data_IF_562830946544
#
_entry.id   IF_562830946544
#
_cell.length_a   1.000
_cell.length_b   1.000
_cell.length_c   1.000
_cell.angle_alpha   90.00
_cell.angle_beta   90.00
_cell.angle_gamma   90.00
#
_symmetry.space_group_name_H-M   'P 1'
#
loop_
_entity.id
_entity.type
_entity.pdbx_description
1 polymer ?
#
# COMPACT_ATOMS: atom_id res chain seq x y z
N UNK A 1 38.84 35.63 -28.04
CA UNK A 1 37.20 35.25 -27.70
C UNK A 1 37.74 34.46 -25.99
N UNK A 2 36.63 35.12 -25.30
CA UNK A 2 36.70 34.77 -23.77
C UNK A 2 36.24 33.59 -23.83
N UNK A 3 36.87 32.25 -23.10
CA UNK A 3 36.51 31.11 -23.09
C UNK A 3 35.47 31.35 -21.81
N UNK A 4 34.54 30.28 -22.04
CA UNK A 4 33.25 29.66 -21.60
C UNK A 4 33.66 29.12 -20.00
N UNK A 5 33.29 29.83 -18.71
CA UNK A 5 33.52 29.17 -17.54
C UNK A 5 33.34 27.45 -17.16
N UNK A 6 34.43 26.93 -17.15
CA UNK A 6 34.41 25.38 -16.58
C UNK A 6 33.14 24.88 -15.33
N UNK A 7 32.75 25.80 -15.03
CA UNK A 7 31.71 25.38 -13.76
C UNK A 7 30.91 26.53 -13.49
N UNK A 8 29.66 26.61 -13.52
CA UNK A 8 28.59 27.32 -12.84
C UNK A 8 28.34 26.82 -11.55
N UNK A 9 28.75 27.59 -10.42
CA UNK A 9 27.97 27.67 -9.47
C UNK A 9 26.34 28.35 -9.45
N UNK A 10 26.04 27.47 -9.06
CA UNK A 10 24.27 27.90 -8.81
C UNK A 10 24.65 28.74 -7.10
N UNK A 11 23.98 29.64 -6.93
CA UNK A 11 23.54 30.65 -6.14
C UNK A 11 22.53 30.08 -5.31
N UNK A 12 22.19 29.13 -5.03
CA UNK A 12 21.21 28.94 -4.25
C UNK A 12 20.86 29.60 -3.12
N UNK A 13 20.82 31.23 -2.75
CA UNK A 13 20.13 31.41 -1.94
C UNK A 13 18.61 31.63 -2.37
N UNK A 14 17.77 30.03 -2.11
CA UNK A 14 16.53 30.67 -1.42
C UNK A 14 15.19 29.81 -2.02
N UNK A 15 15.82 29.19 -3.31
CA UNK A 15 14.75 27.74 -3.99
C UNK A 15 14.24 27.28 -2.83
N UNK A 16 14.90 26.40 -1.72
CA UNK A 16 14.53 25.63 -0.94
C UNK A 16 13.12 25.86 0.35
N UNK A 17 12.66 27.66 -0.20
CA UNK A 17 11.32 27.38 1.09
C UNK A 17 10.00 27.30 0.21
N UNK A 18 10.06 26.71 -0.90
CA UNK A 18 8.29 26.47 -1.43
C UNK A 18 9.06 25.29 -2.33
N UNK A 19 8.42 23.96 -2.16
CA UNK A 19 8.18 22.81 -2.97
C UNK A 19 8.89 23.03 -4.54
N UNK A 20 9.67 23.30 -5.47
CA UNK A 20 9.90 23.19 -6.73
C UNK A 20 8.92 22.27 -7.42
N UNK A 21 8.04 22.90 -8.15
CA UNK A 21 7.35 21.90 -8.75
C UNK A 21 8.31 21.32 -9.90
N UNK A 22 8.11 19.77 -10.28
CA UNK A 22 9.34 19.10 -11.20
C UNK A 22 9.63 20.24 -12.19
N UNK A 23 8.63 20.42 -13.09
CA UNK A 23 8.40 22.00 -14.32
C UNK A 23 9.82 22.93 -13.88
N UNK A 24 9.75 23.62 -12.76
CA UNK A 24 10.59 24.88 -12.41
C UNK A 24 12.28 24.14 -12.67
N UNK A 25 12.55 22.94 -11.49
CA UNK A 25 13.85 22.65 -11.52
C UNK A 25 13.84 21.93 -12.84
N UNK A 26 13.37 21.51 -13.90
CA UNK A 26 13.58 21.26 -15.21
C UNK A 26 13.90 22.83 -16.07
N UNK A 27 13.47 23.81 -15.70
CA UNK A 27 13.90 24.89 -16.38
C UNK A 27 14.80 25.59 -15.85
N UNK A 28 15.35 25.30 -14.79
CA UNK A 28 16.48 26.05 -14.27
C UNK A 28 17.69 24.91 -14.84
N UNK A 29 17.55 23.21 -14.83
CA UNK A 29 18.72 22.47 -16.11
C UNK A 29 18.19 23.05 -16.77
N UNK A 30 17.60 23.16 -17.94
CA UNK A 30 17.54 23.83 -19.30
C UNK A 30 18.28 24.65 -19.56
N UNK A 31 18.02 25.73 -18.43
CA UNK A 31 18.73 27.24 -18.89
C UNK A 31 20.18 27.42 -18.62
N UNK A 32 20.82 26.29 -17.52
CA UNK A 32 22.16 26.14 -16.90
C UNK A 32 22.94 24.58 -17.98
N UNK A 33 22.36 24.08 -18.00
CA UNK A 33 22.96 22.97 -18.68
C UNK A 33 21.82 22.29 -19.91
N UNK A 34 21.71 22.86 -20.71
CA UNK A 34 20.89 22.40 -22.39
C UNK A 34 21.32 21.45 -22.88
N UNK A 35 22.68 20.56 -22.75
CA UNK A 35 23.62 19.50 -23.66
C UNK A 35 22.51 18.55 -22.69
N UNK A 36 22.79 18.76 -21.26
CA UNK A 36 22.22 17.05 -20.15
C UNK A 36 21.20 17.09 -20.00
N UNK A 37 20.05 18.42 -20.53
CA UNK A 37 18.91 18.31 -20.09
C UNK A 37 18.05 17.35 -21.55
N UNK A 38 19.19 17.57 -22.79
CA UNK A 38 18.64 16.93 -24.14
C UNK A 38 18.91 15.91 -24.02
N UNK A 39 20.14 15.22 -23.45
CA UNK A 39 20.74 13.92 -23.30
C UNK A 39 19.81 13.13 -22.62
N UNK A 40 19.68 13.87 -21.40
CA UNK A 40 19.30 13.13 -20.28
C UNK A 40 17.84 13.33 -20.00
N UNK A 41 17.02 13.91 -20.20
CA UNK A 41 15.94 14.44 -20.34
C UNK A 41 14.75 13.34 -19.17
N UNK A 42 14.95 11.65 -19.63
CA UNK A 42 13.75 11.10 -19.12
C UNK A 42 14.52 10.78 -17.88
N UNK A 43 15.97 10.84 -17.60
CA UNK A 43 16.51 10.49 -16.51
C UNK A 43 16.47 11.89 -15.27
N UNK A 44 16.51 13.14 -15.64
CA UNK A 44 16.24 14.04 -14.65
C UNK A 44 14.91 14.55 -14.60
N UNK A 45 13.67 14.37 -15.55
CA UNK A 45 12.24 14.41 -14.92
C UNK A 45 11.95 13.12 -14.38
N UNK A 46 12.45 11.53 -14.40
CA UNK A 46 11.85 10.80 -13.70
C UNK A 46 12.85 11.57 -11.81
N UNK A 47 14.02 11.21 -11.98
CA UNK A 47 14.50 11.91 -10.73
C UNK A 47 13.82 13.00 -9.82
N UNK A 48 13.55 13.96 -10.64
CA UNK A 48 12.86 15.21 -9.93
C UNK A 48 11.35 14.45 -9.70
N UNK A 49 10.92 14.06 -10.30
CA UNK A 49 9.47 13.16 -10.29
C UNK A 49 9.49 12.81 -8.60
N UNK A 50 10.53 11.61 -8.75
CA UNK A 50 11.02 10.87 -7.27
C UNK A 50 11.46 12.17 -5.82
N UNK A 51 12.29 13.10 -6.49
CA UNK A 51 12.48 14.03 -5.32
C UNK A 51 11.70 14.75 -4.96
N UNK A 52 10.54 15.44 -5.85
CA UNK A 52 9.57 16.33 -5.42
C UNK A 52 8.28 15.64 -5.11
N UNK A 53 8.28 13.90 -5.25
CA UNK A 53 7.19 12.95 -4.70
C UNK A 53 6.40 13.69 -3.59
N UNK A 54 4.85 14.10 -3.86
CA UNK A 54 3.95 14.58 -2.59
C UNK A 54 4.09 13.61 -1.98
N UNK A 55 3.63 13.82 -0.58
CA UNK A 55 3.93 12.68 0.40
C UNK A 55 1.95 12.02 0.46
N UNK A 56 1.88 10.71 0.37
CA UNK A 56 0.56 10.12 0.01
C UNK A 56 -0.89 10.64 0.63
N UNK A 57 -1.48 11.40 0.11
CA UNK A 57 -2.83 12.28 0.53
C UNK A 57 -3.81 11.11 1.67
N UNK A 58 -3.55 11.25 3.15
CA UNK A 58 -4.57 10.69 3.89
C UNK A 58 -5.28 10.44 3.17
N UNK A 59 -6.30 8.58 3.52
CA UNK A 59 -7.55 8.45 2.98
C UNK A 59 -8.58 9.24 3.46
N UNK A 60 -9.51 9.67 2.54
CA UNK A 60 -10.41 10.38 2.96
C UNK A 60 -11.69 9.14 2.66
N UNK A 61 -12.39 8.56 3.68
CA UNK A 61 -13.67 7.88 3.56
C UNK A 61 -14.88 8.78 2.81
N UNK A 62 -15.62 8.18 2.16
CA UNK A 62 -16.79 8.54 1.33
C UNK A 62 -17.81 8.25 2.06
N UNK A 63 -17.86 7.46 2.67
CA UNK A 63 -19.37 7.15 3.91
C UNK A 63 -18.56 6.53 5.14
N UNK A 64 -18.08 7.50 6.39
CA UNK A 64 -17.62 7.10 7.15
C UNK A 64 -18.67 6.21 8.02
N UNK A 65 -20.03 5.52 7.79
CA UNK A 65 -21.06 5.48 8.75
C UNK A 65 -21.07 4.38 8.72
N UNK A 66 -20.62 3.21 9.79
CA UNK A 66 -20.42 1.91 9.92
C UNK A 66 -21.16 1.21 10.80
N UNK A 67 -22.79 1.22 11.20
CA UNK A 67 -23.74 0.75 12.05
C UNK A 67 -23.45 -0.95 12.46
N UNK A 68 -23.19 -1.37 11.22
CA UNK A 68 -23.28 -2.76 11.10
C UNK A 68 -21.86 -3.84 10.91
N UNK A 69 -21.00 -3.20 12.17
CA UNK A 69 -20.07 -3.95 11.92
C UNK A 69 -19.93 -5.12 12.99
N UNK A 70 -19.78 -6.08 12.57
CA UNK A 70 -19.73 -7.36 13.40
C UNK A 70 -18.40 -7.55 14.65
N UNK A 71 -19.20 -7.44 15.73
CA UNK A 71 -18.17 -7.44 16.97
C UNK A 71 -16.51 -8.13 16.77
N UNK A 72 -17.01 -9.21 15.82
CA UNK A 72 -15.31 -10.15 15.96
C UNK A 72 -14.64 -9.59 14.69
N UNK A 73 -14.92 -8.38 14.19
CA UNK A 73 -14.29 -7.69 12.94
C UNK A 73 -13.54 -6.09 14.12
N UNK A 74 -14.94 -5.94 14.82
CA UNK A 74 -14.11 -4.36 16.06
C UNK A 74 -12.87 -5.46 17.10
N UNK A 75 -13.14 -6.39 17.84
CA UNK A 75 -12.05 -7.05 18.11
C UNK A 75 -10.80 -7.54 17.40
N UNK A 76 -11.18 -7.96 16.25
CA UNK A 76 -9.97 -8.34 15.51
C UNK A 76 -9.21 -7.06 15.22
N UNK A 77 -9.79 -5.98 15.01
CA UNK A 77 -9.24 -4.35 14.74
C UNK A 77 -8.38 -3.72 16.16
N UNK A 78 -9.26 -3.66 17.09
CA UNK A 78 -9.01 -3.56 18.45
C UNK A 78 -7.38 -4.13 18.91
N UNK A 79 -7.39 -5.23 19.03
CA UNK A 79 -6.49 -5.98 18.90
C UNK A 79 -4.89 -5.91 18.27
N UNK A 80 -5.10 -5.86 16.85
CA UNK A 80 -4.26 -6.03 15.86
C UNK A 80 -3.69 -4.72 14.80
N UNK A 81 -4.45 -3.76 15.59
CA UNK A 81 -4.26 -2.07 14.33
C UNK A 81 -3.42 -1.64 15.34
N UNK A 82 -2.35 -2.05 15.24
CA UNK A 82 -1.73 -0.93 16.29
C UNK A 82 -0.58 -0.57 15.54
N UNK A 83 0.34 0.77 16.39
CA UNK A 83 1.24 1.60 15.65
C UNK A 83 2.30 0.33 15.71
N UNK A 84 3.65 0.97 14.99
CA UNK A 84 4.75 0.58 14.80
C UNK A 84 5.62 -0.24 16.03
N UNK A 85 5.77 0.51 17.04
CA UNK A 85 5.94 0.40 18.18
C UNK A 85 5.18 -0.68 19.50
N UNK A 86 3.92 -0.98 18.72
CA UNK A 86 2.90 -1.70 19.80
C UNK A 86 2.30 -3.22 19.12
N UNK A 87 3.20 -3.62 17.83
CA UNK A 87 2.77 -4.50 16.89
C UNK A 87 2.87 -5.48 17.77
N UNK A 88 1.77 -6.44 17.65
CA UNK A 88 1.97 -8.10 18.58
C UNK A 88 3.45 -8.82 17.79
N UNK A 89 4.03 -9.74 18.12
CA UNK A 89 5.48 -10.44 18.34
C UNK A 89 5.11 -11.29 16.86
N UNK A 90 3.47 -11.57 16.62
CA UNK A 90 2.85 -12.49 16.33
C UNK A 90 1.52 -12.58 15.20
N UNK A 91 1.09 -10.91 14.51
CA UNK A 91 0.38 -10.97 14.45
C UNK A 91 -0.59 -11.67 13.51
N UNK A 92 -2.04 -11.62 13.79
CA UNK A 92 -2.75 -12.71 12.70
C UNK A 92 -3.26 -11.63 11.83
N UNK A 93 -3.14 -12.45 10.91
CA UNK A 93 -4.10 -11.15 9.66
C UNK A 93 -5.64 -11.63 9.17
N UNK A 94 -6.31 -11.14 8.46
CA UNK A 94 -8.03 -11.38 8.64
C UNK A 94 -7.87 -11.00 7.09
N UNK A 95 -9.17 -12.03 6.65
CA UNK A 95 -9.47 -12.45 5.20
C UNK A 95 -10.79 -12.28 5.42
N UNK A 96 -11.76 -11.08 4.69
CA UNK A 96 -12.84 -10.51 4.45
C UNK A 96 -13.18 -10.99 3.22
N UNK A 97 -14.45 -11.78 3.38
CA UNK A 97 -14.83 -12.54 1.66
C UNK A 97 -16.24 -11.75 1.90
N UNK A 98 -16.66 -11.64 1.07
CA UNK A 98 -18.45 -10.85 0.92
C UNK A 98 -18.65 -10.18 -0.08
N UNK A 99 -19.92 -10.28 -0.79
CA UNK A 99 -20.28 -9.34 -1.81
C UNK A 99 -20.15 -8.09 -2.28
N UNK A 100 -20.10 -7.60 -3.68
CA UNK A 100 -19.89 -6.30 -4.13
C UNK A 100 -20.43 -5.44 -3.52
N UNK A 101 -20.29 -3.99 -2.91
CA UNK A 101 -21.16 -3.28 -2.63
C UNK A 101 -21.20 -3.42 -0.31
N UNK A 102 -20.59 -3.99 0.11
CA UNK A 102 -20.91 -4.37 1.35
C UNK A 102 -20.03 -3.44 2.36
N UNK A 103 -18.98 -2.35 1.78
CA UNK A 103 -18.61 -1.28 2.40
C UNK A 103 -17.12 -1.92 3.13
N UNK A 104 -16.78 -3.27 3.08
CA UNK A 104 -15.14 -3.77 3.21
C UNK A 104 -14.30 -3.16 2.83
N UNK A 105 -14.10 -2.22 1.76
CA UNK A 105 -12.72 -1.40 1.59
C UNK A 105 -12.88 -0.04 1.96
N UNK A 106 -14.12 0.66 2.08
CA UNK A 106 -14.13 1.87 3.03
C UNK A 106 -14.15 1.23 4.52
N UNK A 107 -14.51 0.49 5.22
CA UNK A 107 -14.38 0.16 6.47
C UNK A 107 -13.33 -0.07 6.67
N UNK A 108 -12.59 -1.05 5.74
CA UNK A 108 -10.82 -1.22 6.27
C UNK A 108 -9.96 -0.58 6.13
N UNK A 109 -10.02 0.61 5.04
CA UNK A 109 -9.16 1.68 5.30
C UNK A 109 -9.51 2.85 6.27
N UNK A 110 -10.66 2.66 7.12
CA UNK A 110 -10.86 3.64 7.97
C UNK A 110 -10.62 3.75 9.04
N UNK A 111 -9.85 2.55 9.65
CA UNK A 111 -9.60 2.18 10.73
C UNK A 111 -8.19 3.04 11.55
N UNK A 112 -7.59 3.63 10.59
CA UNK A 112 -6.71 4.45 10.18
C UNK A 112 -6.58 5.04 9.11
N UNK A 113 -7.11 6.23 8.81
CA UNK A 113 -7.20 7.00 7.41
C UNK A 113 -5.59 7.51 6.75
N UNK A 114 -4.77 8.16 8.42
CA UNK A 114 -3.75 8.41 7.87
C UNK A 114 -2.24 7.57 7.57
N UNK A 115 -2.85 6.14 8.72
CA UNK A 115 -1.12 5.67 8.48
C UNK A 115 -1.64 3.51 8.39
N UNK A 116 -1.92 3.29 6.65
CA UNK A 116 -2.47 2.24 6.50
C UNK A 116 -1.71 2.23 5.02
N UNK A 117 -1.29 0.81 4.81
CA UNK A 117 -0.69 0.73 3.52
C UNK A 117 -2.11 0.45 2.38
N UNK A 118 -2.30 0.87 0.99
CA UNK A 118 -3.39 -0.31 0.41
C UNK A 118 -3.05 -0.63 -0.81
N UNK A 119 -3.40 -1.75 -1.38
CA UNK A 119 -2.83 -2.57 -2.32
C UNK A 119 -4.01 -2.44 -2.75
N UNK A 120 -4.19 -2.11 -3.80
CA UNK A 120 -5.92 -2.76 -5.05
C UNK A 120 -5.37 -3.29 -6.62
N UNK A 121 -5.92 -4.55 -6.76
CA UNK A 121 -5.99 -5.59 -7.91
C UNK A 121 -4.26 -6.22 -8.12
N UNK A 122 -3.64 -5.80 -7.94
CA UNK A 122 -1.53 -6.00 -7.35
C UNK A 122 -1.22 -5.33 -5.92
N UNK A 123 -0.55 -5.65 -5.80
CA UNK A 123 0.71 -5.61 -4.82
C UNK A 123 2.00 -5.08 -5.70
N UNK A 124 2.35 -3.54 -5.56
CA UNK A 124 2.97 -3.11 -5.96
C UNK A 124 3.82 -1.97 -4.39
N UNK A 125 4.79 -2.88 -3.96
CA UNK A 125 5.75 -2.52 -2.70
C UNK A 125 6.53 -1.14 -2.81
N UNK A 126 6.27 -0.35 -4.38
CA UNK A 126 7.21 0.69 -4.49
C UNK A 126 6.77 2.16 -3.30
N UNK A 127 5.43 2.38 -2.95
CA UNK A 127 4.71 3.21 -2.21
C UNK A 127 4.69 2.35 -0.68
N UNK A 128 4.94 1.15 -0.36
CA UNK A 128 4.79 0.70 0.70
C UNK A 128 5.87 1.57 1.91
N UNK A 129 4.68 1.86 3.06
CA UNK A 129 5.37 2.00 4.28
C UNK A 129 5.60 1.15 5.40
N UNK A 130 6.79 1.08 5.87
CA UNK A 130 7.43 0.16 6.83
C UNK A 130 6.84 0.68 8.44
N UNK A 131 6.15 2.15 8.62
CA UNK A 131 5.54 2.71 9.22
C UNK A 131 4.26 2.59 9.55
N UNK A 132 3.00 2.22 8.36
CA UNK A 132 2.17 1.93 8.72
C UNK A 132 1.49 0.89 9.92
N UNK A 133 0.28 1.11 10.49
CA UNK A 133 -0.36 0.36 11.04
C UNK A 133 -0.08 -0.76 10.64
N UNK A 134 -1.30 -0.78 9.28
CA UNK A 134 -1.79 -2.14 9.21
C UNK A 134 -1.76 -2.23 7.74
N UNK A 135 -2.03 -3.53 6.81
CA UNK A 135 -2.05 -3.25 5.36
C UNK A 135 -2.92 -3.91 4.61
N UNK A 136 -3.92 -3.52 3.42
CA UNK A 136 -5.34 -3.65 3.14
C UNK A 136 -4.86 -4.11 1.91
N UNK A 137 -5.23 -5.22 1.49
CA UNK A 137 -5.32 -6.08 0.47
C UNK A 137 -6.56 -6.20 -0.63
N UNK A 138 -6.88 -5.41 -1.55
CA UNK A 138 -8.15 -5.47 -2.18
C UNK A 138 -8.86 -6.25 -3.56
N UNK A 139 -9.45 -6.71 -3.64
CA UNK A 139 -9.58 -7.14 -4.84
C UNK A 139 -7.99 -8.05 -5.35
N UNK A 140 -7.31 -8.49 -5.06
CA UNK A 140 -6.05 -9.13 -5.73
C UNK A 140 -6.35 -10.61 -5.72
N UNK A 141 -6.29 -11.36 -6.71
CA UNK A 141 -6.22 -12.56 -7.32
C UNK A 141 -5.48 -13.22 -6.04
N UNK A 142 -5.64 -14.30 -5.75
CA UNK A 142 -4.87 -15.33 -5.04
C UNK A 142 -3.22 -15.53 -5.60
N UNK A 143 -3.66 -16.15 -6.97
CA UNK A 143 -2.75 -16.77 -7.14
C UNK A 143 -1.87 -16.24 -7.74
N UNK A 144 -1.88 -14.64 -7.62
CA UNK A 144 -0.63 -13.88 -8.10
C UNK A 144 0.19 -13.50 -6.85
N UNK A 145 -0.52 -13.73 -5.63
CA UNK A 145 -0.05 -13.29 -4.04
C UNK A 145 1.15 -14.50 -3.73
N UNK A 146 2.39 -14.17 -4.44
CA UNK A 146 3.71 -14.79 -4.48
C UNK A 146 3.98 -14.95 -2.86
N UNK A 147 3.96 -13.84 -2.26
CA UNK A 147 4.93 -13.34 -1.31
C UNK A 147 3.47 -13.88 0.16
N UNK A 148 2.93 -14.89 0.51
CA UNK A 148 1.89 -15.17 0.82
C UNK A 148 2.35 -15.10 2.73
N UNK A 149 3.32 -15.87 3.19
CA UNK A 149 3.42 -15.97 4.75
C UNK A 149 4.15 -14.69 5.26
N UNK A 150 5.58 -13.98 3.82
CA UNK A 150 5.83 -12.56 4.41
C UNK A 150 4.90 -11.47 4.17
N UNK A 151 3.89 -11.40 3.43
CA UNK A 151 3.00 -9.84 3.53
C UNK A 151 2.49 -9.86 4.83
N UNK A 152 1.54 -11.35 5.10
CA UNK A 152 0.40 -11.14 6.15
C UNK A 152 0.70 -11.28 7.41
N UNK A 153 1.65 -10.90 7.23
CA UNK A 153 2.13 -10.52 8.86
C UNK A 153 3.34 -11.44 9.55
N UNK A 154 3.18 -12.90 9.76
CA UNK A 154 3.99 -13.81 10.23
C UNK A 154 4.88 -13.54 9.90
N UNK A 155 5.76 -13.03 9.36
CA UNK A 155 7.34 -12.95 9.05
C UNK A 155 7.68 -11.43 9.07
N UNK A 156 8.69 -11.31 9.98
CA UNK A 156 8.93 -10.00 10.11
C UNK A 156 9.98 -9.03 9.37
N UNK A 157 10.56 -9.53 8.31
CA UNK A 157 11.40 -9.08 7.37
C UNK A 157 11.73 -9.83 6.05
N UNK A 158 10.84 -9.07 5.19
CA UNK A 158 11.14 -10.00 3.45
C UNK A 158 11.93 -8.88 2.43
N UNK A 159 12.18 -9.21 1.62
CA UNK A 159 12.53 -8.62 0.53
C UNK A 159 12.24 -8.73 -1.01
N UNK A 160 11.79 -7.56 -1.33
CA UNK A 160 10.83 -7.85 -2.92
C UNK A 160 11.78 -7.85 -3.83
N UNK A 161 11.89 -8.78 -5.22
CA UNK A 161 12.20 -8.27 -6.24
C UNK A 161 12.18 -7.26 -6.90
N UNK A 162 11.92 -6.19 -7.29
CA UNK A 162 11.82 -4.70 -8.25
C UNK A 162 12.40 -5.18 -9.26
N UNK A 163 11.88 -5.22 -10.50
CA UNK A 163 12.10 -5.22 -11.71
C UNK A 163 12.76 -4.16 -12.00
N UNK A 164 13.98 -4.10 -12.59
CA UNK A 164 14.64 -3.09 -13.08
C UNK A 164 14.85 -1.83 -11.76
N UNK A 165 15.01 -2.45 -10.44
CA UNK A 165 15.16 -1.51 -8.99
C UNK A 165 16.16 -2.75 -8.48
N UNK A 166 16.61 -1.78 -7.82
CA UNK A 166 17.23 -2.59 -6.51
C UNK A 166 16.47 -3.58 -5.30
N UNK A 167 16.85 -4.55 -5.07
CA UNK A 167 15.85 -5.51 -4.24
C UNK A 167 15.33 -4.44 -3.15
N UNK A 168 14.37 -4.39 -2.68
CA UNK A 168 13.51 -3.06 -1.51
C UNK A 168 13.86 -4.14 -0.45
N UNK A 169 13.97 -4.26 1.29
CA UNK A 169 13.82 -4.44 2.08
C UNK A 169 12.61 -3.74 3.05
N UNK A 170 11.83 -4.97 2.80
CA UNK A 170 10.16 -4.43 3.70
C UNK A 170 10.25 -5.09 4.78
N UNK A 171 9.74 -4.41 6.05
CA UNK A 171 9.20 -4.55 7.17
C UNK A 171 7.98 -5.27 6.95
N UNK A 172 8.39 -6.40 7.87
CA UNK A 172 7.04 -7.55 8.24
C UNK A 172 6.23 -6.71 9.54
N UNK A 173 5.48 -8.12 9.87
CA UNK A 173 5.21 -8.06 10.93
C UNK A 173 4.11 -7.04 10.85
N UNK A 174 3.85 -6.46 9.77
CA UNK A 174 2.65 -4.98 9.88
C UNK A 174 1.32 -5.95 9.68
N UNK A 175 0.33 -6.30 10.43
CA UNK A 175 -0.88 -6.92 10.43
C UNK A 175 -1.86 -6.73 9.24
N UNK A 176 -2.27 -7.81 8.43
CA UNK A 176 -2.73 -7.66 7.16
C UNK A 176 -4.14 -8.02 7.29
N UNK A 177 -5.11 -6.74 6.04
CA UNK A 177 -6.31 -6.80 5.83
C UNK A 177 -6.72 -7.16 4.62
N UNK A 178 -7.31 -8.61 4.68
CA UNK A 178 -7.30 -9.24 3.23
C UNK A 178 -8.97 -9.13 2.82
N UNK A 179 -9.35 -8.33 1.34
CA UNK A 179 -10.44 -8.15 1.36
C UNK A 179 -10.46 -9.57 -0.31
N UNK A 180 -11.87 -9.86 -0.55
CA UNK A 180 -12.39 -10.39 -1.48
C UNK A 180 -13.64 -10.56 -1.58
N UNK A 181 -14.12 -11.01 -3.12
CA UNK A 181 -15.51 -11.23 -3.47
C UNK A 181 -15.49 -12.81 -3.53
N UNK A 182 -16.50 -13.07 -3.23
CA UNK A 182 -16.64 -14.75 -3.19
C UNK A 182 -16.69 -15.09 -4.86
N UNK A 183 -15.67 -16.30 -5.62
CA UNK A 183 -15.85 -16.94 -7.06
C UNK A 183 -13.89 -17.64 -6.98
N UNK A 184 -14.51 -17.84 -8.30
CA UNK A 184 -13.63 -19.15 -8.60
C UNK A 184 -11.76 -18.38 -8.16
N UNK A 185 -12.13 -17.28 -9.34
CA UNK A 185 -10.35 -16.28 -9.13
C UNK A 185 -10.23 -15.29 -7.70
N UNK A 186 -11.59 -15.25 -7.12
CA UNK A 186 -11.35 -14.29 -6.12
C UNK A 186 -11.53 -14.62 -4.44
N UNK A 187 -11.83 -15.54 -4.37
CA UNK A 187 -12.09 -16.13 -3.24
C UNK A 187 -10.49 -16.83 -2.80
N UNK A 188 -10.00 -16.16 -1.60
CA UNK A 188 -8.77 -17.00 -1.12
C UNK A 188 -9.31 -17.85 -0.18
N UNK A 189 -10.76 -18.28 0.04
CA UNK A 189 -11.36 -19.38 0.68
C UNK A 189 -11.50 -20.68 -0.41
N UNK A 190 -12.03 -20.60 -1.47
CA UNK A 190 -11.78 -21.16 -2.51
C UNK A 190 -10.47 -21.83 -2.73
N UNK A 191 -9.32 -20.79 -2.74
CA UNK A 191 -8.41 -21.02 -3.62
C UNK A 191 -7.23 -21.80 -2.61
N UNK A 192 -7.72 -21.65 -1.24
CA UNK A 192 -6.47 -22.28 0.04
C UNK A 192 -7.64 -23.74 -0.37
N UNK A 193 -8.56 -23.71 -0.43
CA UNK A 193 -9.21 -25.17 -0.26
C UNK A 193 -8.81 -26.08 -1.89
N UNK A 194 -8.06 -25.45 -2.55
CA UNK A 194 -7.88 -26.74 -3.40
C UNK A 194 -6.47 -27.61 -3.37
N UNK A 195 -6.93 -29.13 -4.18
CA UNK A 195 -6.18 -29.97 -2.77
C UNK A 195 -4.50 -29.49 -2.91
N UNK A 196 -4.01 -29.25 -4.00
CA UNK A 196 -2.39 -28.64 -4.10
C UNK A 196 -1.90 -27.65 -3.33
N UNK A 197 -2.86 -26.51 -2.24
CA UNK A 197 -3.12 -25.75 -1.75
C UNK A 197 -2.92 -26.29 0.46
N UNK A 198 -3.22 -27.51 0.45
CA UNK A 198 -3.65 -28.44 1.88
C UNK A 198 -2.72 -27.70 2.89
N UNK A 199 -1.50 -27.13 2.46
CA UNK A 199 -0.20 -26.96 3.00
C UNK A 199 -0.08 -25.55 3.59
N UNK A 200 -0.47 -24.83 2.52
CA UNK A 200 -0.88 -23.36 2.42
C UNK A 200 -2.13 -22.98 3.65
N UNK A 201 -2.85 -23.63 3.27
CA UNK A 201 -4.17 -23.74 3.89
C UNK A 201 -4.40 -24.28 5.60
N UNK A 202 -3.20 -25.49 5.88
CA UNK A 202 -3.27 -25.25 7.00
C UNK A 202 -2.06 -24.44 7.71
N UNK A 203 -1.36 -23.82 6.98
CA UNK A 203 -0.40 -22.53 7.57
C UNK A 203 -1.61 -21.30 7.76
N UNK A 204 -2.34 -21.08 6.85
CA UNK A 204 -3.32 -19.59 6.90
C UNK A 204 -4.54 -20.08 8.04
N UNK A 205 -4.56 -21.43 8.17
CA UNK A 205 -5.95 -21.81 9.93
C UNK A 205 -5.18 -21.24 11.08
N UNK A 206 -3.68 -21.24 11.06
CA UNK A 206 -3.13 -21.00 11.93
C UNK A 206 -2.62 -19.73 12.15
N UNK A 207 -2.97 -18.97 11.19
CA UNK A 207 -2.53 -17.41 11.17
C UNK A 207 -3.33 -16.20 11.23
N UNK A 208 -4.60 -17.25 10.18
CA UNK A 208 -5.62 -15.93 9.92
C UNK A 208 -6.82 -16.18 10.14
N UNK A 209 -7.54 -15.07 10.01
CA UNK A 209 -8.88 -14.97 11.41
C UNK A 209 -10.15 -15.26 9.62
N UNK A 210 -10.88 -15.76 9.82
CA UNK A 210 -12.12 -15.50 8.12
C UNK A 210 -13.31 -15.03 8.83
N UNK A 211 -13.39 -14.12 8.08
CA UNK A 211 -15.16 -13.81 8.29
C UNK A 211 -15.48 -13.59 6.63
N UNK A 212 -17.06 -14.03 7.17
CA UNK A 212 -18.04 -13.88 5.58
C UNK A 212 -18.94 -12.90 5.73
N UNK A 213 -18.99 -12.20 5.08
CA UNK A 213 -19.77 -10.87 5.32
C UNK A 213 -21.36 -11.05 4.23
N UNK A 214 -22.26 -11.26 4.79
CA UNK A 214 -23.19 -11.30 3.91
C UNK A 214 -23.46 -10.44 3.84
N UNK A 215 -24.09 -9.12 4.72
CA UNK A 215 -24.75 -7.93 4.26
C UNK A 215 -23.53 -6.88 4.96
N UNK A 216 -23.89 -5.57 4.51
CA UNK A 216 -23.50 -3.92 4.40
C UNK A 216 -23.34 -3.78 5.71
N UNK A 217 -21.92 -3.23 6.11
CA UNK A 217 -21.25 -2.82 6.92
C UNK A 217 -21.90 -1.37 7.28
N UNK A 218 -22.77 -1.37 6.39
CA UNK A 218 -23.58 0.25 6.57
C UNK A 218 -24.92 0.13 6.89
N UNK A 219 -25.26 0.91 7.62
CA UNK A 219 -27.30 0.70 7.23
C UNK A 219 -27.37 1.21 5.92
N UNK A 220 -29.01 0.92 5.10
CA UNK A 220 -29.52 0.18 3.90
C UNK A 220 -30.46 2.00 4.01
N UNK A 221 -29.58 3.32 4.38
CA UNK A 221 -30.44 4.20 4.69
C UNK A 221 -29.76 5.21 3.90
N UNK A 222 -30.04 5.53 2.40
CA UNK A 222 -29.84 6.77 1.40
C UNK A 222 -29.20 6.11 0.90
N UNK A 223 -29.87 5.57 -0.48
CA UNK A 223 -29.36 5.56 -2.06
C UNK A 223 -30.71 6.64 -2.32
N UNK A 224 -29.74 7.68 -2.05
CA UNK A 224 -30.02 8.95 -3.32
C UNK A 224 -28.55 9.32 -3.58
#
# INVERSE_FOLDING_TARGET
MPRAPSSFFINVKNIFLTYPRCGMALNIIKRGDPRSFIIHYDKLSSNLDRIFQKPPEPYVARFPQFERVPSFLIHWADKNVTGPDDRPHRPTFIIIEGPNRTGKTCWARSLNPQTHNYYADHIDPTHHSDNAWYNVIDDVNPQFLKHWKEFMGAQRDWSSNCKYAKPRKIKGGIPTIMLCNPGLNSSYHVYLSEPHNQDLLNWTKKNAAFFFLEQPLFALTNQE
#
